data_IF_778742387983
#
_entry.id   IF_778742387983
#
_cell.length_a   1.000
_cell.length_b   1.000
_cell.length_c   1.000
_cell.angle_alpha   90.00
_cell.angle_beta   90.00
_cell.angle_gamma   90.00
#
_symmetry.space_group_name_H-M   'P 1'
#
loop_
_entity.id
_entity.type
_entity.pdbx_description
1 polymer ?
#
# COMPACT_ATOMS: atom_id res chain seq x y z
N UNK A 1 43.80 60.28 18.25
CA UNK A 1 42.99 59.18 19.30
C UNK A 1 42.27 58.16 18.93
N UNK A 2 42.68 56.87 18.19
CA UNK A 2 41.47 55.91 17.96
C UNK A 2 41.18 55.01 19.11
N UNK A 3 39.89 55.21 19.40
CA UNK A 3 38.84 54.39 20.22
C UNK A 3 38.80 52.75 20.28
N UNK A 4 39.79 51.65 20.43
CA UNK A 4 39.53 50.25 20.49
C UNK A 4 38.26 49.85 21.22
N UNK A 5 37.33 50.07 20.73
CA UNK A 5 35.84 49.62 20.93
C UNK A 5 35.60 48.10 21.12
N UNK A 6 35.34 48.07 22.44
CA UNK A 6 35.35 46.90 23.44
C UNK A 6 34.17 45.99 23.15
N UNK A 7 35.08 44.99 22.42
CA UNK A 7 34.06 44.42 21.72
C UNK A 7 33.96 42.35 22.53
N UNK A 8 33.69 42.53 23.45
CA UNK A 8 33.31 41.73 24.75
C UNK A 8 32.19 41.28 25.45
N UNK A 9 31.38 42.22 24.70
CA UNK A 9 29.60 41.90 25.61
C UNK A 9 28.46 41.16 24.28
N UNK A 10 28.86 40.51 23.54
CA UNK A 10 27.86 40.38 22.39
C UNK A 10 27.92 38.35 22.08
N UNK A 11 28.67 37.70 23.18
CA UNK A 11 29.10 36.17 22.57
C UNK A 11 28.22 35.61 23.41
N UNK A 12 27.15 35.73 23.93
CA UNK A 12 26.13 34.97 24.10
C UNK A 12 25.12 34.85 23.71
N UNK A 13 24.42 36.12 23.17
CA UNK A 13 23.37 36.60 22.05
C UNK A 13 23.70 36.06 20.88
N UNK A 14 24.59 35.88 19.75
CA UNK A 14 25.20 35.51 19.28
C UNK A 14 25.02 34.08 18.90
N UNK A 15 25.65 33.12 20.16
CA UNK A 15 25.88 31.98 20.44
C UNK A 15 24.12 31.60 20.55
N UNK A 16 23.26 32.08 20.69
CA UNK A 16 22.04 31.71 20.88
C UNK A 16 21.22 31.85 19.20
N UNK A 17 21.59 33.21 18.94
CA UNK A 17 20.84 33.22 17.33
C UNK A 17 21.46 31.97 16.60
N UNK A 18 23.01 31.50 16.93
CA UNK A 18 23.58 30.84 16.16
C UNK A 18 22.98 29.04 16.13
N UNK A 19 22.45 29.02 17.41
CA UNK A 19 21.79 27.75 17.87
C UNK A 19 20.23 27.64 17.50
N UNK A 20 19.74 28.82 17.37
CA UNK A 20 18.37 29.34 17.01
C UNK A 20 18.28 28.74 15.00
N UNK A 21 19.29 29.09 14.89
CA UNK A 21 19.64 28.78 13.07
C UNK A 21 19.79 27.14 12.73
N UNK A 22 20.79 26.51 13.86
CA UNK A 22 20.91 25.32 13.89
C UNK A 22 19.74 24.41 13.78
N UNK A 23 19.05 25.14 14.98
CA UNK A 23 17.87 23.74 15.10
C UNK A 23 16.58 24.43 14.31
N UNK A 24 16.84 25.12 13.77
CA UNK A 24 15.53 25.47 12.42
C UNK A 24 15.84 24.24 10.61
N UNK A 25 17.38 24.50 10.85
CA UNK A 25 17.69 23.85 9.77
C UNK A 25 18.04 22.48 10.33
N UNK A 26 17.82 21.68 11.03
CA UNK A 26 17.88 20.12 11.48
C UNK A 26 16.23 20.30 11.46
N UNK A 27 15.24 20.79 11.59
CA UNK A 27 13.98 20.13 11.85
C UNK A 27 13.56 20.30 10.80
N UNK A 28 14.00 21.19 9.94
CA UNK A 28 13.30 21.50 8.11
C UNK A 28 14.31 20.04 7.57
N UNK A 29 15.49 19.56 7.42
CA UNK A 29 16.15 18.80 7.55
C UNK A 29 15.65 17.41 7.38
N UNK A 30 15.06 17.35 8.91
CA UNK A 30 14.60 15.83 9.16
C UNK A 30 13.08 15.81 8.60
N UNK A 31 12.08 16.42 8.44
CA UNK A 31 10.76 16.53 7.93
C UNK A 31 11.04 16.26 6.52
N UNK A 32 11.69 16.58 5.93
CA UNK A 32 12.51 16.69 4.01
C UNK A 32 12.81 15.18 4.33
N UNK A 33 13.72 14.49 5.18
CA UNK A 33 14.09 13.27 4.92
C UNK A 33 13.12 12.53 5.52
N UNK A 34 12.13 12.76 6.23
CA UNK A 34 10.85 11.77 6.91
C UNK A 34 9.68 11.51 5.97
N UNK A 35 9.84 12.52 5.21
CA UNK A 35 8.74 12.70 3.95
C UNK A 35 9.22 12.28 3.21
N UNK A 36 10.60 12.02 2.48
CA UNK A 36 10.96 11.02 1.64
C UNK A 36 11.05 10.16 0.96
N UNK A 37 11.56 9.44 2.52
CA UNK A 37 11.49 8.08 2.97
C UNK A 37 9.98 7.42 2.75
N UNK A 38 9.13 8.08 3.53
CA UNK A 38 7.84 7.77 3.62
C UNK A 38 7.16 7.42 2.04
N UNK A 39 7.21 8.26 1.40
CA UNK A 39 7.23 8.37 0.00
C UNK A 39 7.81 6.87 -0.86
N UNK A 40 9.54 7.06 -0.56
CA UNK A 40 10.10 5.67 -1.47
C UNK A 40 9.21 4.43 -0.57
N UNK A 41 8.62 4.29 0.48
CA UNK A 41 8.28 3.21 1.02
C UNK A 41 6.63 2.65 0.60
N UNK A 42 6.23 3.58 0.12
CA UNK A 42 4.91 3.68 -0.44
C UNK A 42 4.75 3.33 -1.94
N UNK A 43 5.94 3.79 -2.68
CA UNK A 43 6.13 3.47 -3.78
C UNK A 43 6.71 1.51 -3.89
N UNK A 44 6.94 1.05 -2.76
CA UNK A 44 7.74 0.07 -2.71
C UNK A 44 6.52 -1.00 -2.70
N UNK A 45 5.85 -0.34 -1.58
CA UNK A 45 4.29 -1.36 -1.47
C UNK A 45 3.46 -1.79 -2.42
N UNK A 46 3.40 -0.25 -3.26
CA UNK A 46 2.17 0.15 -4.45
C UNK A 46 3.12 -1.11 -5.26
N UNK A 47 4.18 -0.92 -5.47
CA UNK A 47 5.06 -1.94 -6.64
C UNK A 47 4.74 -3.36 -6.87
N UNK A 48 4.56 -4.24 -5.28
CA UNK A 48 4.83 -5.20 -4.85
C UNK A 48 2.94 -5.83 -5.06
N UNK A 49 2.20 -5.05 -4.73
CA UNK A 49 0.88 -4.68 -4.42
C UNK A 49 0.30 -5.12 -6.40
N UNK A 50 1.11 -4.05 -6.59
CA UNK A 50 0.59 -4.54 -8.79
C UNK A 50 0.97 -5.90 -8.84
N UNK A 51 2.90 -6.21 -8.45
CA UNK A 51 3.13 -7.31 -9.12
C UNK A 51 1.83 -8.66 -8.28
N UNK A 52 1.42 -8.95 -7.61
CA UNK A 52 0.36 -9.66 -7.04
C UNK A 52 -0.20 -9.37 -7.51
N UNK A 53 -1.46 -8.35 -8.21
CA UNK A 53 -2.21 -8.33 -8.95
C UNK A 53 -2.23 -9.08 -10.48
N UNK A 54 -1.06 -8.57 -11.34
CA UNK A 54 -1.02 -8.70 -12.20
C UNK A 54 -0.42 -10.64 -12.16
N UNK A 55 0.16 -11.04 -11.07
CA UNK A 55 0.09 -12.80 -11.03
C UNK A 55 -1.05 -13.33 -11.20
N UNK A 56 -1.85 -12.67 -10.44
CA UNK A 56 -3.49 -13.17 -10.32
C UNK A 56 -4.08 -13.11 -11.20
N UNK A 57 -3.71 -11.77 -12.32
CA UNK A 57 -4.21 -11.86 -13.80
C UNK A 57 -3.97 -13.20 -14.66
N UNK A 58 -2.45 -13.00 -14.45
CA UNK A 58 -2.13 -14.20 -15.26
C UNK A 58 -2.45 -15.76 -14.95
N UNK A 59 -2.70 -15.91 -13.70
CA UNK A 59 -3.40 -17.48 -13.17
C UNK A 59 -4.93 -17.14 -13.45
N UNK A 60 -5.64 -16.37 -13.47
CA UNK A 60 -6.55 -16.18 -13.94
C UNK A 60 -6.86 -16.76 -15.91
N UNK A 61 -6.00 -16.10 -16.20
CA UNK A 61 -5.45 -16.23 -17.59
C UNK A 61 -5.54 -17.81 -17.81
N UNK A 62 -4.60 -18.42 -17.30
CA UNK A 62 -4.21 -19.84 -17.16
C UNK A 62 -5.54 -20.72 -16.66
N UNK A 63 -6.31 -20.48 -15.92
CA UNK A 63 -7.77 -20.90 -15.86
C UNK A 63 -8.42 -20.76 -16.98
N UNK A 64 -8.53 -19.75 -17.73
CA UNK A 64 -9.32 -19.87 -18.31
C UNK A 64 -9.67 -19.88 -19.80
N UNK A 65 -8.05 -20.83 -19.97
CA UNK A 65 -7.87 -21.59 -21.31
C UNK A 65 -7.50 -22.69 -20.58
N UNK A 66 -7.46 -23.27 -19.52
CA UNK A 66 -7.65 -24.63 -19.27
C UNK A 66 -8.87 -25.58 -19.64
N UNK A 67 -8.62 -26.38 -20.19
CA UNK A 67 -9.97 -27.87 -20.20
C UNK A 67 -10.70 -28.21 -19.23
N UNK A 68 -9.76 -28.32 -18.04
CA UNK A 68 -9.81 -29.09 -16.50
C UNK A 68 -9.95 -28.05 -15.72
N UNK A 69 -10.38 -26.57 -15.93
CA UNK A 69 -10.21 -25.36 -14.71
C UNK A 69 -11.24 -25.70 -13.94
N UNK A 70 -10.93 -25.18 -13.15
CA UNK A 70 -11.92 -24.87 -11.74
C UNK A 70 -13.14 -23.73 -12.17
N UNK A 71 -14.18 -24.28 -11.84
CA UNK A 71 -15.40 -23.27 -11.63
C UNK A 71 -15.32 -21.76 -11.28
N UNK A 72 -14.91 -20.65 -11.84
CA UNK A 72 -15.06 -19.74 -11.11
C UNK A 72 -16.19 -18.96 -10.59
N UNK A 73 -16.92 -18.37 -9.19
CA UNK A 73 -17.83 -17.91 -8.77
C UNK A 73 -18.16 -16.93 -9.66
N UNK A 74 -19.09 -16.60 -9.90
CA UNK A 74 -19.95 -15.35 -10.61
C UNK A 74 -20.57 -14.34 -9.79
N UNK A 75 -20.48 -14.54 -8.29
CA UNK A 75 -21.80 -13.58 -7.60
C UNK A 75 -20.78 -13.54 -6.05
N UNK A 76 -19.95 -14.28 -5.68
CA UNK A 76 -18.60 -14.40 -4.73
C UNK A 76 -17.56 -13.35 -5.07
N UNK A 77 -16.64 -13.13 -4.43
CA UNK A 77 -15.39 -12.82 -4.36
C UNK A 77 -14.58 -14.01 -3.88
N UNK A 78 -13.19 -13.81 -4.77
CA UNK A 78 -12.64 -15.16 -4.77
C UNK A 78 -11.30 -14.82 -4.71
N UNK A 79 -9.93 -15.83 -4.54
CA UNK A 79 -8.50 -15.61 -4.67
C UNK A 79 -8.27 -16.38 -5.82
N UNK A 80 -7.16 -16.86 -6.28
CA UNK A 80 -6.64 -17.84 -6.88
C UNK A 80 -4.78 -17.95 -5.87
N UNK A 81 -5.19 -19.61 -5.70
CA UNK A 81 -3.69 -19.92 -4.61
C UNK A 81 -2.96 -20.23 -5.72
N UNK A 82 -1.44 -20.53 -5.34
CA UNK A 82 -0.51 -20.78 -6.01
C UNK A 82 -0.68 -21.42 -6.85
N UNK A 83 -1.36 -22.80 -6.49
CA UNK A 83 -1.68 -24.24 -6.80
C UNK A 83 -2.81 -23.99 -7.90
N UNK A 84 -3.25 -22.57 -8.40
CA UNK A 84 -4.55 -22.43 -9.43
C UNK A 84 -5.80 -23.13 -9.03
N UNK A 85 -5.75 -22.93 -8.01
CA UNK A 85 -7.09 -23.67 -7.18
C UNK A 85 -8.11 -22.29 -6.74
N UNK A 86 -9.63 -22.27 -7.34
CA UNK A 86 -10.39 -20.91 -7.00
C UNK A 86 -10.94 -20.98 -5.76
N UNK A 87 -10.52 -20.19 -4.55
CA UNK A 87 -10.78 -20.45 -3.35
C UNK A 87 -11.71 -18.45 -3.15
N UNK A 88 -13.30 -19.17 -2.60
CA UNK A 88 -14.13 -18.16 -2.40
C UNK A 88 -13.32 -17.25 -1.02
N UNK A 89 -13.90 -16.24 -1.26
CA UNK A 89 -13.73 -15.81 0.29
C UNK A 89 -15.28 -15.94 0.75
N UNK A 90 -15.25 -16.67 2.29
CA UNK A 90 -16.23 -16.94 2.45
C UNK A 90 -16.41 -16.09 3.51
N UNK A 91 -17.39 -15.36 4.29
CA UNK A 91 -17.71 -14.54 5.33
C UNK A 91 -18.47 -13.18 5.09
N UNK A 92 -19.02 -12.37 5.97
CA UNK A 92 -19.40 -11.12 5.68
C UNK A 92 -19.01 -10.10 7.11
N UNK A 93 -18.66 -8.88 6.57
CA UNK A 93 -19.06 -8.27 5.74
C UNK A 93 -17.93 -8.70 4.16
N UNK A 94 -18.11 -9.08 3.02
CA UNK A 94 -17.25 -9.27 2.06
C UNK A 94 -17.06 -7.89 1.58
N UNK A 95 -15.33 -7.90 0.97
CA UNK A 95 -15.00 -6.90 0.84
C UNK A 95 -15.32 -6.04 -0.06
N UNK A 96 -15.80 -4.60 -0.10
CA UNK A 96 -16.57 -4.12 -1.02
C UNK A 96 -15.24 -3.55 -2.34
N UNK A 97 -15.60 -4.28 -3.25
CA UNK A 97 -15.62 -3.85 -4.68
C UNK A 97 -15.11 -2.24 -5.18
N UNK A 98 -15.62 -1.48 -4.50
CA UNK A 98 -15.62 0.28 -4.53
C UNK A 98 -15.48 0.71 -3.34
N UNK A 99 -14.52 0.10 -1.98
CA UNK A 99 -14.09 0.19 -0.95
C UNK A 99 -14.29 1.96 -0.29
N UNK A 100 -15.34 2.13 0.11
CA UNK A 100 -15.87 3.58 1.37
C UNK A 100 -14.88 3.03 2.67
N UNK A 101 -14.82 2.00 3.09
CA UNK A 101 -14.78 1.52 4.58
C UNK A 101 -13.66 1.31 4.96
N UNK A 102 -12.54 1.67 4.70
CA UNK A 102 -11.49 0.94 5.53
C UNK A 102 -11.35 0.36 7.16
N UNK A 103 -12.62 0.97 7.91
CA UNK A 103 -12.87 0.79 8.84
C UNK A 103 -14.03 -0.56 9.67
N UNK A 104 -14.10 -1.90 8.85
CA UNK A 104 -15.24 -2.59 8.80
C UNK A 104 -14.38 -3.83 8.12
N UNK A 105 -13.37 -4.13 7.42
CA UNK A 105 -13.24 -5.41 6.75
C UNK A 105 -11.94 -5.71 7.94
N UNK A 106 -12.81 -6.50 9.03
CA UNK A 106 -12.18 -7.92 9.68
C UNK A 106 -12.29 -9.00 9.03
N UNK A 107 -12.30 -9.07 7.48
CA UNK A 107 -12.52 -10.36 7.02
C UNK A 107 -11.36 -10.86 7.22
N UNK A 108 -11.28 -12.80 7.83
CA UNK A 108 -10.44 -13.41 7.35
C UNK A 108 -9.91 -13.96 6.04
N UNK A 109 -8.94 -13.35 5.11
CA UNK A 109 -8.85 -13.55 3.85
C UNK A 109 -8.27 -14.82 3.88
N UNK A 110 -8.68 -16.01 3.44
CA UNK A 110 -8.26 -17.44 3.72
C UNK A 110 -6.84 -17.36 3.39
N UNK A 111 -6.16 -18.27 4.06
CA UNK A 111 -4.90 -17.94 4.19
C UNK A 111 -4.43 -17.89 2.32
N UNK A 112 -4.74 -18.82 1.45
CA UNK A 112 -4.11 -18.74 0.28
C UNK A 112 -4.20 -17.53 -0.46
N UNK A 113 -5.23 -16.17 0.28
CA UNK A 113 -5.50 -15.03 -0.28
C UNK A 113 -4.84 -13.87 -0.23
N UNK A 114 -3.94 -14.13 1.17
CA UNK A 114 -3.23 -13.59 1.54
C UNK A 114 -1.66 -13.88 1.10
N UNK A 115 -0.77 -12.87 0.50
CA UNK A 115 0.28 -12.75 0.08
C UNK A 115 1.42 -12.16 0.45
N UNK A 116 2.20 -12.94 1.10
CA UNK A 116 3.97 -12.28 2.51
C UNK A 116 3.01 -12.01 3.56
N UNK A 117 2.03 -12.44 3.84
CA UNK A 117 1.53 -12.12 5.58
C UNK A 117 0.89 -10.31 5.42
N UNK A 118 0.79 -9.79 4.13
CA UNK A 118 0.72 -8.42 4.15
C UNK A 118 -0.79 -7.82 3.07
N UNK A 119 -0.49 -8.57 2.04
CA UNK A 119 -0.84 -8.15 0.85
C UNK A 119 -2.23 -9.29 0.60
N UNK A 120 -3.39 -8.62 0.75
CA UNK A 120 -4.72 -9.26 0.71
C UNK A 120 -5.60 -9.27 -0.35
N UNK A 121 -5.83 -10.42 -0.99
CA UNK A 121 -6.10 -10.11 -2.58
C UNK A 121 -7.60 -10.46 -2.74
N UNK A 122 -8.56 -9.89 -3.36
CA UNK A 122 -9.67 -10.25 -4.42
C UNK A 122 -9.95 -10.16 -4.90
N UNK A 123 -10.58 -11.26 -6.23
CA UNK A 123 -11.20 -10.85 -7.36
C UNK A 123 -12.78 -10.95 -6.99
N UNK A 124 -13.55 -9.70 -8.17
CA UNK A 124 -14.34 -10.03 -8.23
C UNK A 124 -15.22 -10.09 -9.65
N UNK A 125 -16.35 -11.08 -10.25
CA UNK A 125 -16.50 -11.05 -11.60
C UNK A 125 -18.02 -10.21 -11.61
N UNK A 126 -17.63 -9.42 -12.76
CA UNK A 126 -19.17 -8.62 -13.45
C UNK A 126 -19.35 -9.25 -14.88
N UNK A 127 -19.73 -10.14 -15.18
CA UNK A 127 -20.11 -10.58 -16.37
C UNK A 127 -18.35 -11.38 -17.05
N UNK A 128 -17.93 -10.74 -17.84
CA UNK A 128 -16.89 -10.72 -18.09
C UNK A 128 -15.72 -10.27 -18.02
N UNK A 129 -15.92 -9.16 -17.09
CA UNK A 129 -15.09 -8.31 -16.33
C UNK A 129 -14.73 -8.82 -15.01
N UNK A 130 -13.45 -8.82 -15.03
CA UNK A 130 -12.63 -8.86 -13.53
C UNK A 130 -12.03 -7.92 -12.74
N UNK A 131 -12.25 -7.35 -11.87
CA UNK A 131 -11.67 -6.79 -10.64
C UNK A 131 -11.26 -7.27 -9.54
N UNK A 132 -9.73 -6.87 -10.01
CA UNK A 132 -8.55 -7.62 -8.93
C UNK A 132 -8.41 -5.93 -8.01
N UNK A 133 -8.37 -6.76 -6.83
CA UNK A 133 -8.14 -5.67 -5.69
C UNK A 133 -7.04 -6.30 -4.55
N UNK A 134 -6.30 -5.97 -4.49
CA UNK A 134 -5.20 -5.99 -3.79
C UNK A 134 -4.93 -4.97 -2.60
N UNK A 135 -5.08 -5.38 -1.11
CA UNK A 135 -5.03 -4.22 0.05
C UNK A 135 -3.91 -4.28 0.87
N UNK A 136 -3.44 -3.68 1.41
CA UNK A 136 -2.57 -3.74 2.34
C UNK A 136 -2.42 -2.70 3.62
N UNK A 137 -2.03 -3.18 4.64
CA UNK A 137 -1.71 -2.31 5.34
C UNK A 137 -0.21 -1.44 5.34
N UNK A 138 -0.31 -0.14 4.94
CA UNK A 138 0.93 0.63 4.94
C UNK A 138 2.05 0.34 6.57
N UNK A 139 3.36 0.71 6.01
CA UNK A 139 4.20 0.93 7.19
C UNK A 139 3.71 1.97 7.96
N UNK A 140 3.67 2.45 8.93
CA UNK A 140 2.83 3.79 9.88
C UNK A 140 1.09 3.49 9.78
N UNK A 141 0.63 2.38 9.80
CA UNK A 141 -0.85 2.23 9.79
C UNK A 141 -1.82 2.81 9.41
N UNK A 142 -1.86 2.77 8.42
CA UNK A 142 -2.71 3.37 7.33
C UNK A 142 -3.32 2.29 6.36
N UNK A 143 -4.15 2.08 5.45
CA UNK A 143 -4.35 0.93 4.62
C UNK A 143 -4.43 1.70 3.40
N UNK A 144 -3.97 0.60 2.56
CA UNK A 144 -3.68 1.40 1.22
C UNK A 144 -4.30 0.05 0.26
N UNK A 145 -4.84 0.46 -0.99
CA UNK A 145 -5.29 -0.53 -1.94
C UNK A 145 -5.54 -0.31 -3.42
N UNK A 146 -5.05 -1.49 -4.17
CA UNK A 146 -5.28 -1.00 -5.68
C UNK A 146 -6.47 -1.78 -6.41
N UNK A 147 -6.70 -1.33 -7.62
CA UNK A 147 -8.07 -2.03 -8.36
C UNK A 147 -7.37 -2.27 -9.62
N UNK A 148 -7.51 -3.21 -10.37
CA UNK A 148 -6.97 -3.42 -11.66
C UNK A 148 -8.27 -4.31 -12.11
N UNK A 149 -8.16 -3.85 -13.68
CA UNK A 149 -9.93 -4.54 -14.53
C UNK A 149 -9.49 -5.29 -15.33
N UNK A 150 -9.64 -6.10 -15.48
CA UNK A 150 -9.11 -7.35 -16.86
C UNK A 150 -10.78 -8.02 -17.37
N UNK A 151 -10.44 -7.55 -18.56
CA UNK A 151 -11.91 -7.97 -19.18
C UNK A 151 -11.30 -9.29 -19.93
N UNK A 152 -12.31 -10.30 -19.71
CA UNK A 152 -11.93 -11.75 -21.45
C UNK A 152 -12.28 -11.20 -22.52
N UNK A 153 -12.11 -11.42 -23.92
CA UNK A 153 -12.60 -11.44 -25.03
C UNK A 153 -12.98 -12.88 -25.66
#
# INVERSE_FOLDING_TARGET
>A
MKSLRNSRGDTIVEVLIALGVLTTVLVGAYVTADRSQNASQASQERGEAIKTAESQIERLKAILISPTAPTVPSSTPFCIDDSTNVVALIGSPQPNPFGQSLSGDTLPYPNPCIKEDRYNVAIFRSGDTYNFLVRWERIGGNRDQINMYYKVY
#
